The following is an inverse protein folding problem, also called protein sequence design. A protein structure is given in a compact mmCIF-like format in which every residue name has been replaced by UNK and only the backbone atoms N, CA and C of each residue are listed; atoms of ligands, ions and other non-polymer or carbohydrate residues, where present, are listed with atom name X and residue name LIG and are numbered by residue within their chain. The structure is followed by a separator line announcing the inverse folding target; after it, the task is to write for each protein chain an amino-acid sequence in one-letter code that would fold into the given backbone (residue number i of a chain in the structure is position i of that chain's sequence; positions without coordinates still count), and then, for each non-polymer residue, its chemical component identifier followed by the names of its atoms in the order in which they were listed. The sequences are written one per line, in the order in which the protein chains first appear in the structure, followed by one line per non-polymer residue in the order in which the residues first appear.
data_IF_472090411482
#
_entry.id   IF_472090411482
#
_cell.length_a   1.000
_cell.length_b   1.000
_cell.length_c   1.000
_cell.angle_alpha   90.00
_cell.angle_beta   90.00
_cell.angle_gamma   90.00
#
_symmetry.space_group_name_H-M   'P 1'
#
loop_
_entity.id
_entity.type
_entity.pdbx_description
1 polymer ?
#
# COMPACT_ATOMS: atom_id res chain seq x y z
N UNK A 1 4.34 35.23 -9.39
CA UNK A 1 2.98 35.94 -10.07
C UNK A 1 2.80 34.71 -11.06
N UNK A 2 2.12 33.47 -10.80
CA UNK A 2 1.39 32.98 -11.90
C UNK A 2 -0.12 33.11 -12.55
N UNK A 3 0.50 33.74 -14.15
CA UNK A 3 0.16 34.86 -14.65
C UNK A 3 -0.93 33.95 -16.00
N UNK A 4 -1.11 32.60 -15.97
CA UNK A 4 -1.64 31.87 -16.99
C UNK A 4 -2.43 30.89 -16.34
N UNK A 5 -3.26 30.72 -16.65
CA UNK A 5 -4.11 29.01 -16.55
C UNK A 5 -3.04 27.94 -17.26
N UNK A 6 -1.99 28.21 -18.24
CA UNK A 6 -1.46 27.70 -19.13
C UNK A 6 0.06 27.08 -18.19
N UNK A 7 0.09 28.49 -17.20
CA UNK A 7 1.32 28.07 -15.78
C UNK A 7 1.28 26.64 -15.43
N UNK A 8 -0.19 26.60 -14.87
CA UNK A 8 -0.61 25.56 -14.32
C UNK A 8 -0.77 24.24 -15.02
N UNK A 9 -0.96 24.23 -16.16
CA UNK A 9 -0.69 22.49 -16.75
C UNK A 9 0.82 22.67 -17.61
N UNK A 10 1.90 23.60 -17.71
CA UNK A 10 3.16 23.27 -17.97
C UNK A 10 4.08 23.16 -16.45
N UNK A 11 3.14 23.48 -15.34
CA UNK A 11 3.61 22.89 -14.30
C UNK A 11 3.45 21.56 -13.68
N UNK A 12 3.65 20.87 -14.99
CA UNK A 12 2.98 18.96 -14.97
C UNK A 12 4.26 18.54 -13.79
N UNK A 13 3.76 18.43 -12.46
CA UNK A 13 4.90 17.80 -11.51
C UNK A 13 5.23 16.35 -12.74
N UNK A 14 6.69 16.22 -12.20
CA UNK A 14 7.71 15.21 -13.08
C UNK A 14 7.02 13.92 -12.80
N UNK A 15 7.22 13.06 -13.51
CA UNK A 15 6.26 11.69 -13.19
C UNK A 15 6.25 10.77 -11.48
N UNK A 16 8.19 11.39 -11.39
CA UNK A 16 8.55 10.42 -10.36
C UNK A 16 7.77 11.56 -8.72
N UNK A 17 7.62 13.16 -8.79
CA UNK A 17 6.91 13.59 -7.98
C UNK A 17 5.70 13.32 -7.49
N UNK A 18 5.06 12.70 -8.40
CA UNK A 18 3.61 11.74 -8.55
C UNK A 18 3.71 10.76 -7.96
N UNK A 19 4.84 9.57 -8.17
CA UNK A 19 4.99 8.53 -8.06
C UNK A 19 5.39 8.09 -6.61
N UNK A 20 6.41 9.22 -6.06
CA UNK A 20 6.63 9.83 -4.11
C UNK A 20 5.34 10.23 -3.66
N UNK A 21 4.77 10.95 -4.41
CA UNK A 21 3.64 11.32 -3.26
C UNK A 21 2.37 10.11 -3.51
N UNK A 22 2.59 9.31 -4.26
CA UNK A 22 1.69 8.05 -4.40
C UNK A 22 1.99 7.05 -3.40
N UNK A 23 3.30 6.81 -3.28
CA UNK A 23 3.86 5.93 -1.80
C UNK A 23 3.85 6.27 -0.57
N UNK A 24 3.82 7.74 -0.51
CA UNK A 24 3.77 8.41 0.86
C UNK A 24 1.99 8.16 1.13
N UNK A 25 1.48 8.21 0.44
CA UNK A 25 -0.32 8.05 0.30
C UNK A 25 -0.51 6.83 0.93
N UNK A 26 0.19 5.66 -0.27
CA UNK A 26 -0.28 4.09 0.41
C UNK A 26 0.69 4.32 1.99
N UNK A 27 1.69 4.80 2.35
CA UNK A 27 2.41 4.46 3.57
C UNK A 27 1.19 5.21 4.73
N UNK A 28 0.48 6.04 4.19
CA UNK A 28 -0.32 6.63 5.74
C UNK A 28 -1.18 5.63 6.00
N UNK A 29 -2.26 4.90 4.47
CA UNK A 29 -3.51 3.97 4.74
C UNK A 29 -2.79 2.82 4.90
N UNK A 30 -1.12 2.20 5.47
CA UNK A 30 -0.54 1.13 6.01
C UNK A 30 -0.69 1.64 7.26
N UNK A 31 -0.20 3.08 7.45
CA UNK A 31 0.00 3.09 9.26
C UNK A 31 -1.02 3.22 9.61
N UNK A 32 -2.29 3.34 8.87
CA UNK A 32 -3.36 3.15 9.30
C UNK A 32 -4.11 2.03 9.62
N UNK A 33 -3.94 1.34 8.45
CA UNK A 33 -4.06 -0.31 9.28
C UNK A 33 -2.99 -1.46 9.98
N UNK A 34 -1.94 -0.93 10.23
CA UNK A 34 -1.28 -1.05 10.97
C UNK A 34 -1.60 -1.05 12.82
N UNK A 35 -2.10 0.12 12.62
CA UNK A 35 -2.03 0.91 13.83
C UNK A 35 -3.70 -0.07 14.33
N UNK A 36 -4.81 -0.01 13.43
CA UNK A 36 -5.90 -0.74 13.72
C UNK A 36 -5.82 -2.15 14.07
N UNK A 37 -4.62 -2.87 13.38
CA UNK A 37 -4.13 -4.42 13.94
C UNK A 37 -3.86 -4.58 15.16
N UNK A 38 -3.02 -3.11 16.10
CA UNK A 38 -2.45 -3.31 17.52
C UNK A 38 -3.54 -2.91 18.00
N UNK A 39 -4.28 -1.96 17.91
CA UNK A 39 -5.31 -1.48 18.55
C UNK A 39 -6.72 -3.17 18.72
N UNK A 40 -6.41 -3.99 17.57
CA UNK A 40 -7.02 -5.18 18.08
C UNK A 40 -6.83 -6.49 18.94
N UNK A 41 -5.39 -6.05 18.77
CA UNK A 41 -4.41 -7.39 20.06
C UNK A 41 -4.51 -6.25 21.15
N UNK A 42 -4.42 -5.01 21.12
CA UNK A 42 -4.41 -4.72 22.88
C UNK A 42 -6.09 -4.80 23.31
N UNK A 43 -6.72 -4.78 22.39
CA UNK A 43 -7.76 -5.26 22.75
C UNK A 43 -8.92 -3.82 22.67
N UNK A 44 -8.52 -3.24 21.99
CA UNK A 44 -9.65 -2.05 22.04
C UNK A 44 -10.70 -1.86 21.07
N UNK A 45 -10.61 -2.77 20.05
CA UNK A 45 -11.41 -2.99 18.61
C UNK A 45 -11.51 -4.61 18.17
N UNK A 46 -12.78 -4.59 18.58
CA UNK A 46 -13.01 -6.10 17.85
C UNK A 46 -12.93 -6.62 16.83
N UNK A 47 -13.12 -7.89 16.34
CA UNK A 47 -13.02 -8.31 14.49
C UNK A 47 -13.85 -9.39 14.28
N UNK A 48 -15.31 -8.88 14.16
CA UNK A 48 -15.58 -9.94 13.64
C UNK A 48 -17.20 -10.44 14.82
N UNK A 49 -16.83 -9.42 16.26
CA UNK A 49 -17.67 -9.86 17.48
C UNK A 49 -16.81 -10.79 18.12
N UNK A 50 -15.11 -11.25 17.45
CA UNK A 50 -14.54 -11.87 18.02
C UNK A 50 -13.20 -10.92 19.03
N UNK A 51 -12.81 -10.94 20.33
CA UNK A 51 -11.79 -10.27 20.45
C UNK A 51 -10.35 -11.23 19.98
N UNK A 52 -9.10 -10.52 20.55
CA UNK A 52 -7.82 -11.29 19.84
C UNK A 52 -7.64 -12.58 20.53
N UNK A 53 -7.59 -13.28 21.83
CA UNK A 53 -7.60 -14.38 22.21
C UNK A 53 -8.60 -14.48 22.30
N UNK A 54 -9.91 -14.79 21.73
CA UNK A 54 -10.91 -15.44 21.43
C UNK A 54 -10.90 -16.43 20.04
N UNK A 55 -9.89 -15.35 18.89
CA UNK A 55 -9.45 -15.73 17.67
C UNK A 55 -8.76 -17.08 17.51
N UNK A 56 -8.81 -17.84 16.39
CA UNK A 56 -8.07 -18.87 16.38
C UNK A 56 -6.82 -18.93 16.00
N UNK A 57 -5.48 -19.50 16.19
CA UNK A 57 -4.54 -19.26 16.41
C UNK A 57 -3.88 -18.97 14.72
N UNK A 58 -4.34 -18.94 14.01
CA UNK A 58 -4.27 -19.01 12.85
C UNK A 58 -4.85 -17.50 12.43
N UNK A 59 -5.70 -17.14 12.82
CA UNK A 59 -6.12 -15.49 12.58
C UNK A 59 -5.12 -15.23 13.24
N UNK A 60 -4.95 -15.28 14.69
CA UNK A 60 -3.99 -14.35 15.57
C UNK A 60 -2.94 -13.87 14.93
N UNK A 61 -2.05 -15.20 14.15
CA UNK A 61 -0.79 -15.32 13.61
C UNK A 61 -1.00 -14.06 12.12
N UNK A 62 -1.46 -14.11 11.50
CA UNK A 62 -2.10 -13.10 10.48
C UNK A 62 -2.37 -11.77 10.93
N UNK A 63 -3.41 -11.57 12.24
CA UNK A 63 -2.99 -10.09 12.93
C UNK A 63 -1.73 -9.84 13.08
N UNK A 64 -1.45 -10.37 13.89
CA UNK A 64 0.30 -10.19 14.51
C UNK A 64 1.39 -9.51 12.92
N UNK A 65 1.20 -10.68 12.29
CA UNK A 65 2.17 -10.66 11.03
C UNK A 65 1.91 -9.19 10.27
N UNK A 66 0.44 -9.23 10.51
CA UNK A 66 0.19 -7.87 9.25
C UNK A 66 -0.05 -6.75 10.30
N UNK A 67 0.10 -6.64 11.60
CA UNK A 67 0.58 -5.57 12.46
C UNK A 67 1.68 -5.03 12.48
N UNK A 68 3.06 -5.92 12.16
CA UNK A 68 4.06 -5.77 12.10
C UNK A 68 4.72 -5.10 10.26
N UNK A 69 4.01 -5.63 9.65
CA UNK A 69 4.38 -6.01 8.28
C UNK A 69 3.64 -4.39 7.59
N UNK A 70 2.44 -4.09 7.86
CA UNK A 70 1.55 -2.59 7.30
C UNK A 70 2.43 -1.47 8.04
N UNK A 71 2.90 -1.32 9.22
CA UNK A 71 3.86 -0.73 9.89
C UNK A 71 5.12 -0.48 9.43
N UNK A 72 6.01 -1.49 9.32
CA UNK A 72 6.75 -1.29 8.41
C UNK A 72 7.08 -1.14 6.97
N UNK A 73 6.16 -1.22 6.30
CA UNK A 73 6.04 -1.26 5.39
C UNK A 73 5.72 0.76 4.96
N UNK A 74 4.53 1.45 5.72
CA UNK A 74 4.65 2.28 5.86
C UNK A 74 5.41 3.05 6.00
N UNK A 75 6.75 3.13 6.82
CA UNK A 75 7.99 3.35 7.05
C UNK A 75 8.44 3.64 5.97
N UNK A 76 8.65 2.87 5.34
CA UNK A 76 9.49 2.31 4.04
C UNK A 76 9.03 3.22 2.65
N UNK A 77 7.65 2.99 2.59
CA UNK A 77 6.84 3.91 1.81
C UNK A 77 7.19 5.45 2.20
N UNK A 78 6.59 5.92 2.89
CA UNK A 78 6.92 7.71 3.27
C UNK A 78 8.38 7.95 3.30
N UNK A 79 9.26 7.33 3.28
CA UNK A 79 10.45 7.65 3.13
C UNK A 79 11.31 7.29 1.93
N UNK A 80 10.45 6.50 1.17
CA UNK A 80 10.54 6.58 -0.35
C UNK A 80 11.63 5.31 -0.78
N UNK A 81 12.18 4.64 0.46
CA UNK A 81 13.20 3.27 0.41
C UNK A 81 12.97 2.32 -0.41
N UNK A 82 13.41 1.58 -1.20
CA UNK A 82 13.38 0.54 -2.42
C UNK A 82 12.58 -0.86 -1.48
N UNK A 83 13.00 -0.72 0.07
CA UNK A 83 12.70 -1.93 0.65
C UNK A 83 11.26 -2.14 1.00
N UNK A 84 10.60 -0.44 1.09
CA UNK A 84 9.34 -0.41 1.48
C UNK A 84 8.31 -0.77 0.74
N UNK A 85 8.80 -0.66 -0.61
CA UNK A 85 7.47 -0.88 -2.26
C UNK A 85 7.66 -2.22 -1.91
N UNK A 86 8.79 -2.67 -1.80
CA UNK A 86 9.09 -4.86 -1.41
C UNK A 86 8.19 -5.23 -0.34
N UNK A 87 8.27 -4.78 0.61
CA UNK A 87 6.86 -4.93 1.86
C UNK A 87 5.81 -4.66 1.39
N UNK A 88 5.45 -3.50 0.87
CA UNK A 88 4.13 -4.03 0.12
C UNK A 88 3.75 -4.10 -0.90
N UNK A 89 4.43 -4.59 -1.50
CA UNK A 89 3.71 -6.02 -2.65
C UNK A 89 4.04 -7.26 -2.04
N UNK A 90 4.99 -7.67 -1.29
CA UNK A 90 4.47 -8.70 -0.63
C UNK A 90 2.97 -9.21 0.42
N UNK A 91 3.60 -7.82 0.96
CA UNK A 91 1.55 -7.56 1.98
C UNK A 91 0.52 -7.88 1.09
N UNK A 92 0.58 -7.50 -0.05
CA UNK A 92 -0.43 -7.26 -1.20
C UNK A 92 -0.27 -8.49 -1.61
N UNK A 93 0.40 -9.36 -1.96
CA UNK A 93 0.56 -10.80 -2.30
C UNK A 93 0.21 -11.86 -1.48
N UNK A 94 0.52 -11.76 -0.26
CA UNK A 94 0.19 -12.32 1.42
C UNK A 94 -1.72 -12.12 1.27
N UNK A 95 -1.76 -11.18 1.02
CA UNK A 95 -3.44 -11.08 1.27
C UNK A 95 -4.34 -11.74 0.21
N UNK A 96 -3.72 -11.50 -1.19
CA UNK A 96 -4.36 -11.78 -2.15
C UNK A 96 -4.20 -13.56 -1.35
N UNK A 97 -3.24 -14.19 -1.65
CA UNK A 97 -3.21 -15.72 -1.12
C UNK A 97 -4.34 -16.15 -0.22
N UNK A 98 -4.24 -15.41 0.98
CA UNK A 98 -5.04 -15.57 1.83
C UNK A 98 -6.63 -15.41 1.80
N UNK A 99 -7.09 -14.57 1.03
CA UNK A 99 -8.21 -14.43 0.59
C UNK A 99 -8.91 -15.36 -0.67
N UNK A 100 -8.05 -15.96 -1.46
CA UNK A 100 -7.77 -16.94 -2.50
C UNK A 100 -7.77 -18.52 -2.31
N UNK A 101 -6.71 -18.59 -2.00
CA UNK A 101 -6.33 -20.39 -1.25
C UNK A 101 -6.78 -20.64 -0.05
N UNK A 102 -6.61 -19.57 0.70
CA UNK A 102 -7.10 -19.69 2.41
C UNK A 102 -8.88 -18.77 2.14
N UNK A 103 -9.78 -18.97 1.87
CA UNK A 103 -10.84 -17.96 1.87
C UNK A 103 -12.03 -19.02 2.22
N UNK A 104 -11.72 -20.03 2.71
CA UNK A 104 -12.32 -20.55 4.01
C UNK A 104 -12.02 -19.92 5.16
N UNK A 105 -11.06 -19.92 5.67
CA UNK A 105 -10.51 -19.97 6.89
C UNK A 105 -10.56 -18.25 7.32
N UNK A 106 -10.57 -17.55 6.13
CA UNK A 106 -10.18 -16.10 6.05
C UNK A 106 -11.87 -15.46 5.73
N UNK A 107 -12.16 -15.99 5.16
CA UNK A 107 -13.83 -15.52 4.54
C UNK A 107 -13.28 -14.62 3.18
N UNK A 108 -13.75 -14.77 2.19
CA UNK A 108 -14.27 -14.11 0.65
C UNK A 108 -14.33 -12.80 0.69
N UNK A 109 -12.88 -11.86 0.72
CA UNK A 109 -13.59 -10.26 0.47
C UNK A 109 -12.60 -9.50 -1.01
N UNK A 110 -13.49 -9.79 -2.24
CA UNK A 110 -13.10 -9.67 -3.45
C UNK A 110 -13.18 -8.30 -3.49
N UNK A 111 -13.52 -7.55 -2.67
CA UNK A 111 -13.46 -6.11 -3.15
C UNK A 111 -12.01 -5.56 -2.55
N UNK A 112 -11.42 -5.86 -1.47
CA UNK A 112 -10.43 -5.63 -0.72
C UNK A 112 -8.77 -6.30 -2.17
N UNK A 113 -9.12 -7.08 -2.06
CA UNK A 113 -8.56 -7.55 -3.80
C UNK A 113 -8.34 -6.82 -4.47
N UNK A 114 -9.37 -6.83 -4.90
CA UNK A 114 -9.58 -5.48 -6.58
C UNK A 114 -8.85 -4.48 -5.78
N UNK A 115 -9.20 -3.64 -4.87
CA UNK A 115 -8.09 -2.93 -3.79
C UNK A 115 -6.47 -2.86 -4.22
N UNK A 116 -6.26 -4.33 -3.52
CA UNK A 116 -4.98 -3.80 -4.08
C UNK A 116 -4.47 -4.58 -5.18
N UNK A 117 -4.84 -5.02 -6.10
CA UNK A 117 -4.36 -4.82 -7.50
C UNK A 117 -4.95 -3.76 -8.29
N UNK A 118 -5.56 -2.79 -8.05
CA UNK A 118 -5.16 -1.33 -8.62
C UNK A 118 -4.49 -1.02 -8.32
N UNK A 119 -3.99 -0.43 -6.72
CA UNK A 119 -2.89 -0.02 -6.15
C UNK A 119 -1.55 -0.31 -6.83
N UNK A 120 -1.41 -1.67 -6.81
CA UNK A 120 -0.23 -2.17 -7.82
C UNK A 120 -0.25 -2.32 -9.34
N UNK A 121 -1.58 -1.60 -10.31
CA UNK A 121 -1.43 -1.67 -11.20
C UNK A 121 -1.13 0.11 -11.41
N UNK A 122 -1.17 1.16 -10.33
CA UNK A 122 -1.45 2.30 -10.45
C UNK A 122 0.47 2.46 -10.33
N UNK A 123 1.00 1.96 -9.71
CA UNK A 123 2.01 1.96 -8.86
C UNK A 123 3.31 1.19 -10.27
N UNK A 124 2.43 0.33 -11.04
CA UNK A 124 3.69 0.09 -12.35
C UNK A 124 3.43 0.97 -13.64
N UNK A 125 1.87 1.32 -13.48
CA UNK A 125 1.80 2.72 -14.83
C UNK A 125 2.69 3.52 -14.20
N UNK A 126 2.56 3.95 -13.32
CA UNK A 126 3.51 5.62 -12.74
C UNK A 126 5.31 5.28 -13.18
N UNK A 127 5.18 3.98 -12.57
CA UNK A 127 7.15 3.76 -12.56
C UNK A 127 6.92 3.30 -14.08
N UNK A 128 6.52 3.34 -14.74
CA UNK A 128 6.73 3.24 -16.43
C UNK A 128 6.67 4.47 -16.76
N UNK A 129 5.64 5.00 -16.88
CA UNK A 129 5.84 6.60 -17.11
C UNK A 129 6.99 7.46 -16.95
N UNK A 130 7.47 7.18 -15.21
CA UNK A 130 8.36 8.26 -14.72
C UNK A 130 9.75 7.33 -15.59
N UNK A 131 10.15 5.86 -16.04
CA UNK A 131 11.17 4.93 -16.65
C UNK A 131 10.68 6.03 -18.13
N UNK A 132 9.57 6.31 -18.95
CA UNK A 132 9.50 6.90 -20.21
C UNK A 132 10.19 8.29 -20.32
N UNK A 133 9.62 8.91 -19.05
CA UNK A 133 9.97 10.39 -19.08
C UNK A 133 11.80 10.57 -19.04
N UNK A 134 12.15 9.60 -18.45
CA UNK A 134 13.71 9.84 -18.05
C UNK A 134 14.44 9.25 -19.33
N UNK A 135 14.14 8.54 -20.52
CA UNK A 135 14.50 7.78 -21.56
C UNK A 135 14.60 8.98 -22.49
N UNK A 136 13.42 9.63 -22.76
CA UNK A 136 13.31 11.21 -23.17
C UNK A 136 14.41 11.98 -22.69
N UNK A 137 14.79 12.44 -22.20
CA UNK A 137 15.25 13.41 -21.67
C UNK A 137 16.92 12.70 -21.39
N UNK A 138 17.26 11.68 -21.53
CA UNK A 138 18.50 11.21 -22.03
C UNK A 138 18.40 11.25 -23.51
N UNK A 139 17.80 11.27 -23.87
CA UNK A 139 18.42 11.19 -25.51
C UNK A 139 18.20 12.62 -26.09
N UNK A 140 17.03 13.33 -25.56
CA UNK A 140 17.63 14.69 -26.04
C UNK A 140 18.65 15.44 -25.32
N UNK A 141 19.76 15.01 -24.84
CA UNK A 141 20.85 15.16 -24.18
C UNK A 141 22.53 14.70 -25.85
#
# INVERSE_FOLDING_TARGET
MITSFQDLFYARPPWSTVLIWYLRAMGLLLMGGGVIYWARIVGIVEWRGMWFWDMPIAIQGAVVFFGVLDLVAAIGLWLTVSWGTVMWLFRCFCQIVMHTAFSDLYGRRPYEIAFYLLTILIYVGLTYLMTRENRINAASK
#
